data_IF_192651814024
#
_entry.id   IF_192651814024
#
_cell.length_a   1.000
_cell.length_b   1.000
_cell.length_c   1.000
_cell.angle_alpha   90.00
_cell.angle_beta   90.00
_cell.angle_gamma   90.00
#
_symmetry.space_group_name_H-M   'P 1'
#
loop_
_entity.id
_entity.type
_entity.pdbx_description
1 polymer ?
#
# COMPACT_ATOMS: atom_id res chain seq x y z
N UNK A 1 19.36 -15.18 16.29
CA UNK A 1 18.30 -15.05 16.97
C UNK A 1 17.12 -14.85 16.30
N UNK A 2 15.69 -15.26 16.50
CA UNK A 2 14.62 -14.56 16.20
C UNK A 2 14.62 -13.20 16.91
N UNK A 3 14.59 -11.91 16.08
CA UNK A 3 14.82 -10.26 16.61
C UNK A 3 13.03 -10.68 17.77
N UNK A 4 13.41 -10.65 18.84
CA UNK A 4 12.12 -10.04 19.66
C UNK A 4 11.02 -8.95 19.48
N UNK A 5 11.38 -8.60 18.32
CA UNK A 5 10.67 -7.43 18.10
C UNK A 5 10.65 -6.89 16.68
N UNK A 6 10.06 -8.60 15.46
CA UNK A 6 10.65 -7.26 14.19
C UNK A 6 9.48 -6.55 13.77
N UNK A 7 9.60 -5.95 12.70
CA UNK A 7 8.91 -4.75 12.29
C UNK A 7 7.37 -5.21 11.57
N UNK A 8 7.44 -6.26 11.12
CA UNK A 8 6.08 -6.73 10.16
C UNK A 8 4.82 -6.93 11.76
N UNK A 9 5.06 -7.39 13.10
CA UNK A 9 4.60 -7.23 14.24
C UNK A 9 4.08 -6.27 14.64
N UNK A 10 5.38 -4.93 14.47
CA UNK A 10 5.25 -3.99 15.74
C UNK A 10 4.64 -2.79 14.93
N UNK A 11 4.64 -2.30 14.06
CA UNK A 11 4.15 -1.20 13.81
C UNK A 11 2.40 -1.06 13.00
N UNK A 12 1.66 -2.17 13.39
CA UNK A 12 0.28 -1.57 13.07
C UNK A 12 -0.42 -1.35 14.21
N UNK A 13 -1.51 -0.43 13.95
CA UNK A 13 -2.13 0.28 14.91
C UNK A 13 -2.57 -0.68 16.07
N UNK A 14 -2.59 0.14 17.67
CA UNK A 14 -2.61 -0.05 18.53
C UNK A 14 -4.12 -0.22 18.54
N UNK A 15 -5.18 0.73 17.98
CA UNK A 15 -6.62 0.48 17.59
C UNK A 15 -6.94 -0.76 16.36
N UNK A 16 -6.58 -1.58 15.80
CA UNK A 16 -6.38 -1.73 15.10
C UNK A 16 -7.61 -3.41 14.84
N UNK A 17 -7.96 -3.29 16.04
CA UNK A 17 -8.92 -4.66 17.11
C UNK A 17 -10.01 -3.95 17.04
N UNK A 18 -10.59 -2.63 17.23
CA UNK A 18 -11.20 -2.14 17.56
C UNK A 18 -11.84 -1.15 16.08
N UNK A 19 -10.83 -0.32 15.56
CA UNK A 19 -11.71 0.53 14.17
C UNK A 19 -12.14 -0.01 13.04
N UNK A 20 -13.55 0.02 12.73
CA UNK A 20 -14.42 -0.11 11.82
C UNK A 20 -12.94 -0.50 10.65
N UNK A 21 -12.48 0.25 10.50
CA UNK A 21 -11.38 0.47 9.12
C UNK A 21 -9.89 0.45 9.92
N UNK A 22 -8.68 0.08 9.27
CA UNK A 22 -7.74 -0.18 10.27
C UNK A 22 -6.46 1.00 10.15
N UNK A 23 -6.20 1.65 10.87
CA UNK A 23 -5.41 3.12 10.28
C UNK A 23 -4.25 2.32 10.03
N UNK A 24 -4.19 2.21 8.77
CA UNK A 24 -2.37 2.07 8.48
C UNK A 24 -1.10 3.62 8.46
N UNK A 25 -1.67 4.67 8.80
CA UNK A 25 -0.82 5.63 8.87
C UNK A 25 -0.30 5.92 10.10
N UNK A 26 -0.87 4.84 11.00
CA UNK A 26 -0.55 5.44 12.47
C UNK A 26 1.31 4.73 12.53
N UNK A 27 1.46 3.08 12.38
CA UNK A 27 3.08 3.00 12.67
C UNK A 27 3.74 2.66 11.26
N UNK A 28 3.34 3.44 9.87
CA UNK A 28 4.08 3.67 9.05
C UNK A 28 4.74 4.74 9.25
N UNK A 29 3.93 5.97 9.86
CA UNK A 29 4.43 7.20 9.83
C UNK A 29 5.57 7.54 11.23
N UNK A 30 5.69 6.54 11.88
CA UNK A 30 6.10 6.24 13.44
C UNK A 30 8.15 5.52 12.80
N UNK A 31 7.51 4.55 11.56
CA UNK A 31 8.35 3.59 11.26
C UNK A 31 9.32 4.77 10.43
N UNK A 32 8.43 5.71 9.46
CA UNK A 32 8.94 6.54 8.30
C UNK A 32 9.68 7.94 8.94
N UNK A 33 9.54 8.00 10.19
CA UNK A 33 9.88 9.19 11.13
C UNK A 33 11.38 8.64 11.76
N UNK A 34 11.38 7.58 12.08
CA UNK A 34 12.78 6.87 12.46
C UNK A 34 13.53 6.64 10.90
N UNK A 35 12.89 6.31 10.43
CA UNK A 35 14.12 6.41 9.28
C UNK A 35 14.72 7.64 8.20
N UNK A 36 13.83 8.65 8.74
CA UNK A 36 13.90 10.03 8.47
C UNK A 36 15.28 10.48 9.41
N UNK A 37 14.92 9.97 10.41
CA UNK A 37 16.35 9.83 11.06
C UNK A 37 17.69 9.77 11.10
N UNK A 38 17.41 8.30 10.49
CA UNK A 38 18.51 7.46 10.13
C UNK A 38 19.05 7.91 9.29
N UNK A 39 18.44 8.66 7.93
CA UNK A 39 18.95 9.17 6.67
C UNK A 39 19.87 10.70 7.72
N UNK A 40 19.41 11.43 8.54
CA UNK A 40 20.20 12.79 8.72
C UNK A 40 21.56 12.49 9.81
N UNK A 41 21.31 10.74 10.39
CA UNK A 41 22.69 10.50 11.02
C UNK A 41 23.56 10.82 10.07
N UNK A 42 22.94 9.30 9.01
CA UNK A 42 24.10 9.52 7.50
C UNK A 42 24.52 10.87 7.80
N UNK A 43 24.44 11.56 7.22
CA UNK A 43 24.74 12.74 6.37
C UNK A 43 25.71 13.65 7.29
N UNK A 44 25.18 13.65 8.51
CA UNK A 44 26.06 14.09 10.33
C UNK A 44 27.32 13.53 10.29
N UNK A 45 27.50 11.56 10.11
CA UNK A 45 28.24 11.36 10.25
C UNK A 45 29.60 11.73 8.90
N UNK A 46 28.66 11.33 7.22
CA UNK A 46 29.29 11.77 6.15
C UNK A 46 30.41 13.40 6.28
N UNK A 47 29.57 14.23 6.86
CA UNK A 47 30.02 15.07 6.92
C UNK A 47 31.19 15.46 8.23
N UNK A 48 31.10 14.85 9.47
CA UNK A 48 32.22 14.71 10.53
C UNK A 48 33.46 14.24 9.84
N UNK A 49 33.38 13.34 8.98
CA UNK A 49 34.16 12.16 8.21
C UNK A 49 34.92 13.35 7.47
N UNK A 50 34.08 13.70 6.26
CA UNK A 50 34.60 15.08 5.20
C UNK A 50 35.67 15.81 6.47
N UNK A 51 35.67 16.60 7.31
CA UNK A 51 35.59 17.66 8.07
C UNK A 51 36.92 16.85 8.88
N UNK A 52 37.17 15.93 8.88
CA UNK A 52 38.17 15.05 9.60
C UNK A 52 39.24 15.24 8.33
N UNK A 53 38.98 14.52 7.25
CA UNK A 53 39.87 13.91 5.89
C UNK A 53 40.50 15.51 6.01
N UNK A 54 39.43 16.95 5.61
CA UNK A 54 40.21 18.27 5.50
C UNK A 54 41.23 18.71 6.51
N UNK A 55 40.70 18.33 7.44
CA UNK A 55 41.73 18.26 8.84
C UNK A 55 43.16 17.80 8.68
N UNK A 56 43.41 16.41 8.60
CA UNK A 56 44.43 15.76 8.23
C UNK A 56 45.16 16.53 6.68
N UNK A 57 44.60 16.33 6.23
CA UNK A 57 45.15 16.95 4.43
C UNK A 57 45.67 18.38 4.79
N UNK A 58 45.33 19.19 5.33
CA UNK A 58 45.39 20.35 5.78
C UNK A 58 46.93 20.26 7.23
N UNK A 59 47.34 19.42 7.59
CA UNK A 59 48.05 18.98 8.47
C UNK A 59 49.19 18.59 7.44
N UNK A 60 49.46 17.38 6.81
CA UNK A 60 50.63 17.25 6.13
C UNK A 60 50.73 18.66 4.86
N UNK A 61 49.93 19.16 4.91
CA UNK A 61 50.39 20.55 3.58
C UNK A 61 51.03 21.76 4.59
N UNK A 62 50.58 21.67 5.81
CA UNK A 62 51.43 22.66 6.46
C UNK A 62 52.85 22.49 7.29
N UNK A 63 53.18 20.77 7.42
CA UNK A 63 54.56 20.22 7.35
C UNK A 63 55.18 20.09 6.51
N UNK A 64 54.68 20.38 4.85
CA UNK A 64 55.48 20.24 3.70
C UNK A 64 55.98 21.97 2.97
N UNK A 65 55.01 22.33 3.96
CA UNK A 65 55.52 23.81 3.13
C UNK A 65 56.30 24.41 4.51
N UNK A 66 56.98 23.85 5.58
CA UNK A 66 58.24 24.01 6.17
C UNK A 66 59.66 24.83 5.30
N UNK A 67 59.93 26.21 5.72
CA UNK A 67 61.32 25.87 5.07
C UNK A 67 62.56 25.32 5.82
N UNK A 68 63.20 24.53 4.90
CA UNK A 68 64.53 24.04 5.86
C UNK A 68 65.61 25.06 5.51
N UNK A 69 66.46 25.40 6.91
CA UNK A 69 67.44 26.26 6.55
C UNK A 69 69.03 25.77 6.79
N UNK A 70 69.65 25.56 6.13
CA UNK A 70 70.69 24.80 6.06
C UNK A 70 72.11 25.08 7.63
N UNK A 71 72.55 24.43 8.57
CA UNK A 71 73.00 24.69 9.11
C UNK A 71 74.76 25.16 8.45
N UNK A 72 75.08 25.74 8.76
CA UNK A 72 76.43 26.54 7.75
C UNK A 72 77.67 25.24 7.74
N UNK A 73 77.73 24.44 8.85
CA UNK A 73 78.56 22.97 8.65
C UNK A 73 78.09 21.90 8.53
N UNK A 74 77.98 21.42 7.26
CA UNK A 74 77.56 20.07 7.21
C UNK A 74 78.20 19.01 7.58
N UNK A 75 79.15 19.28 8.26
CA UNK A 75 80.11 17.90 8.60
C UNK A 75 79.59 17.72 10.16
N UNK A 76 78.82 18.74 10.72
CA UNK A 76 78.71 18.09 12.04
C UNK A 76 78.02 17.17 12.35
N UNK A 77 77.77 16.56 13.62
CA UNK A 77 77.13 15.61 13.92
C UNK A 77 75.50 16.38 14.28
N UNK A 78 75.75 17.07 14.64
CA UNK A 78 74.89 18.04 14.91
C UNK A 78 73.56 18.39 13.50
N UNK A 79 74.41 19.04 12.49
CA UNK A 79 73.62 18.84 11.32
C UNK A 79 73.10 18.00 10.44
N UNK A 80 73.52 16.61 10.63
CA UNK A 80 73.15 15.33 10.00
C UNK A 80 71.92 15.09 11.20
N UNK A 81 71.95 15.46 12.58
CA UNK A 81 70.81 15.05 13.06
C UNK A 81 69.35 16.07 12.91
N UNK A 82 69.71 17.16 12.62
CA UNK A 82 68.48 18.45 11.93
C UNK A 82 68.29 18.14 10.74
N UNK A 83 69.34 17.79 9.92
CA UNK A 83 68.97 16.89 8.38
C UNK A 83 67.73 15.76 8.44
N UNK A 84 67.85 14.73 9.11
CA UNK A 84 66.93 13.69 9.86
C UNK A 84 65.68 14.25 10.34
N UNK A 85 65.79 15.27 11.12
CA UNK A 85 64.19 15.97 12.07
C UNK A 85 63.77 16.51 10.33
N UNK A 86 64.28 17.49 9.80
CA UNK A 86 63.58 17.78 8.59
C UNK A 86 63.24 16.91 7.70
N UNK A 87 63.68 15.17 7.21
CA UNK A 87 63.37 14.16 6.70
C UNK A 87 62.20 13.84 7.14
N UNK A 88 61.80 13.83 8.54
CA UNK A 88 60.86 12.90 8.87
C UNK A 88 59.86 13.88 9.21
N UNK A 89 59.85 15.22 8.83
CA UNK A 89 58.26 16.47 8.81
C UNK A 89 58.21 15.95 7.53
N UNK A 90 58.84 15.90 6.36
CA UNK A 90 57.96 15.69 5.20
C UNK A 90 57.75 14.40 4.74
N UNK A 91 58.73 13.24 5.83
CA UNK A 91 58.00 11.99 5.76
C UNK A 91 56.73 11.76 5.85
N UNK A 92 56.55 12.42 7.47
CA UNK A 92 55.37 12.41 8.34
C UNK A 92 53.96 13.52 7.20
N UNK A 93 54.82 14.47 6.67
CA UNK A 93 53.85 15.11 5.78
C UNK A 93 52.77 14.48 4.97
N UNK A 94 53.59 13.40 3.82
CA UNK A 94 53.42 12.68 3.03
C UNK A 94 52.28 11.40 3.55
N UNK A 95 52.75 11.17 4.81
CA UNK A 95 51.47 10.32 5.63
C UNK A 95 50.01 10.46 5.88
N UNK A 96 50.20 12.10 6.31
CA UNK A 96 49.10 12.31 6.12
C UNK A 96 48.57 12.91 5.65
N UNK A 97 48.67 13.41 4.42
CA UNK A 97 48.09 13.43 2.62
C UNK A 97 47.69 12.02 2.44
N UNK A 98 48.40 10.80 2.53
CA UNK A 98 47.75 9.30 2.40
C UNK A 98 46.81 8.98 3.36
N UNK A 99 46.78 9.31 4.37
CA UNK A 99 46.17 8.77 5.18
C UNK A 99 44.49 9.87 4.67
N UNK A 100 44.56 10.42 4.58
CA UNK A 100 43.41 11.68 4.17
C UNK A 100 42.99 10.51 3.05
N UNK A 101 43.37 10.84 1.76
CA UNK A 101 43.19 10.24 0.67
C UNK A 101 42.77 8.69 1.12
N UNK A 102 43.22 7.62 1.51
CA UNK A 102 42.79 6.23 2.21
C UNK A 102 41.55 6.26 2.69
N UNK A 103 41.54 7.32 3.79
CA UNK A 103 39.91 7.33 4.29
C UNK A 103 39.07 7.62 3.99
N UNK A 104 39.48 9.04 2.26
CA UNK A 104 38.30 9.49 1.85
C UNK A 104 37.69 8.21 0.61
N UNK A 105 38.82 7.43 -0.22
CA UNK A 105 38.27 6.44 -1.20
C UNK A 105 37.67 5.10 -0.04
N UNK A 106 38.46 4.54 0.91
CA UNK A 106 38.10 2.92 1.62
C UNK A 106 36.39 3.27 2.47
N UNK A 107 36.73 4.48 3.17
CA UNK A 107 35.32 4.73 4.25
C UNK A 107 34.46 5.80 3.44
N UNK A 108 34.59 7.07 3.62
CA UNK A 108 33.12 8.37 3.27
C UNK A 108 32.97 7.90 1.23
N UNK A 109 33.69 7.65 0.74
CA UNK A 109 33.14 7.57 -0.63
C UNK A 109 32.14 6.24 -0.25
N UNK A 110 32.35 4.82 -0.35
CA UNK A 110 31.29 4.25 -0.31
C UNK A 110 30.43 4.19 0.77
N UNK A 111 30.64 5.12 1.79
CA UNK A 111 29.18 5.59 2.90
C UNK A 111 28.13 6.56 2.51
N UNK A 112 28.84 7.54 1.25
CA UNK A 112 27.89 8.32 0.92
C UNK A 112 26.94 8.12 -0.80
N UNK A 113 27.71 6.88 -1.63
CA UNK A 113 27.33 6.51 -2.53
C UNK A 113 25.85 5.24 -1.42
N UNK A 114 26.17 4.79 -0.65
CA UNK A 114 25.46 3.87 -0.04
C UNK A 114 24.22 4.60 0.70
N UNK A 115 24.44 5.98 1.39
CA UNK A 115 23.23 7.33 2.23
C UNK A 115 22.48 7.43 0.75
N UNK A 116 23.16 7.47 -0.07
CA UNK A 116 21.95 8.24 -1.42
C UNK A 116 21.34 7.27 -1.63
N UNK A 117 22.00 5.76 -2.10
CA UNK A 117 21.08 4.98 -2.40
C UNK A 117 19.59 4.31 -1.61
N UNK A 118 20.25 3.82 0.05
CA UNK A 118 19.19 3.85 1.21
C UNK A 118 18.28 5.23 1.08
N UNK A 119 18.46 6.34 1.09
CA UNK A 119 17.84 7.56 1.41
C UNK A 119 16.96 7.17 -0.37
N UNK A 120 17.14 7.33 -1.45
CA UNK A 120 16.12 6.88 -2.52
C UNK A 120 14.87 5.74 -2.48
N UNK A 121 15.64 4.62 -1.75
CA UNK A 121 14.98 3.57 -1.72
C UNK A 121 13.67 3.85 -0.94
N UNK A 122 13.95 4.16 0.27
CA UNK A 122 13.20 4.82 1.73
C UNK A 122 11.83 5.59 0.52
N UNK A 123 12.35 6.76 0.19
CA UNK A 123 11.33 7.50 -0.16
C UNK A 123 10.79 6.86 -1.55
N UNK A 124 11.05 6.12 -2.07
CA UNK A 124 10.55 5.43 -3.45
C UNK A 124 9.40 4.62 -3.13
N UNK A 125 9.62 3.80 -2.10
CA UNK A 125 8.73 2.67 -1.16
C UNK A 125 7.68 3.39 -0.72
N UNK A 126 8.19 4.13 0.82
CA UNK A 126 7.20 4.85 1.37
C UNK A 126 6.34 5.60 0.15
N UNK A 127 6.94 6.41 -1.30
CA UNK A 127 5.89 7.12 -1.50
C UNK A 127 4.54 6.14 -2.43
N UNK A 128 5.10 5.02 -2.70
CA UNK A 128 4.26 4.12 -3.44
C UNK A 128 3.34 3.14 -2.28
N UNK A 129 3.31 3.00 -0.84
CA UNK A 129 2.53 2.56 0.20
C UNK A 129 1.60 3.89 0.41
N UNK A 130 2.22 5.33 0.66
CA UNK A 130 1.48 6.36 0.63
C UNK A 130 -0.04 6.25 -0.06
N UNK A 131 0.21 6.25 -1.43
CA UNK A 131 -0.20 6.20 -2.68
C UNK A 131 -1.76 5.28 -2.37
N UNK A 132 -1.20 3.57 -1.90
CA UNK A 132 -1.98 2.69 -1.74
C UNK A 132 -2.81 3.21 -0.67
N UNK A 133 -2.42 3.47 0.01
CA UNK A 133 -3.33 4.11 1.84
C UNK A 133 -4.12 5.37 1.99
N UNK A 134 -3.91 6.37 0.78
CA UNK A 134 -5.09 7.40 0.38
C UNK A 134 -5.72 6.78 -0.69
N UNK A 135 -5.54 5.82 -1.16
CA UNK A 135 -6.52 4.96 -2.33
C UNK A 135 -7.45 4.49 -1.42
N UNK A 136 -7.27 3.60 -0.49
CA UNK A 136 -7.74 3.08 0.58
C UNK A 136 -9.09 4.05 1.43
N UNK A 137 -8.17 5.05 1.53
CA UNK A 137 -8.94 6.15 3.11
C UNK A 137 -9.81 6.70 1.81
N UNK A 138 -9.86 7.09 0.37
CA UNK A 138 -10.99 7.50 -0.71
C UNK A 138 -11.62 6.16 -0.37
N UNK A 139 -11.88 4.87 -0.62
CA UNK A 139 -12.63 4.03 -0.94
C UNK A 139 -13.51 3.73 0.28
N UNK A 140 -13.08 4.27 1.85
CA UNK A 140 -13.89 4.16 2.81
C UNK A 140 -14.81 4.96 2.80
N UNK A 141 -14.47 6.52 3.03
CA UNK A 141 -15.34 7.51 2.36
C UNK A 141 -16.33 7.41 1.47
N UNK A 142 -16.37 6.14 0.27
CA UNK A 142 -17.06 5.84 -0.66
C UNK A 142 -18.24 4.88 0.10
N UNK A 143 -17.43 3.77 0.87
CA UNK A 143 -18.58 3.03 1.27
C UNK A 143 -19.43 3.66 2.23
N UNK A 144 -18.92 4.38 3.37
CA UNK A 144 -19.94 4.89 4.12
C UNK A 144 -20.72 5.77 3.46
N UNK A 145 -20.93 6.73 2.32
CA UNK A 145 -21.41 7.79 1.14
C UNK A 145 -22.91 6.45 1.26
N UNK A 146 -21.69 5.15 0.83
CA UNK A 146 -23.11 4.06 -0.31
C UNK A 146 -23.93 3.78 0.74
N UNK A 147 -23.33 3.39 2.18
CA UNK A 147 -23.70 2.73 3.22
C UNK A 147 -25.11 3.81 3.84
N UNK A 148 -24.87 5.30 3.88
CA UNK A 148 -25.87 6.06 4.80
C UNK A 148 -26.72 6.22 3.39
N UNK A 149 -26.74 6.34 2.04
CA UNK A 149 -27.45 6.47 0.77
C UNK A 149 -28.32 5.26 1.24
N UNK A 150 -27.84 4.00 1.07
CA UNK A 150 -28.47 2.86 1.09
C UNK A 150 -29.63 3.19 2.48
N UNK A 151 -28.99 2.90 3.45
CA UNK A 151 -29.76 3.12 4.38
C UNK A 151 -30.90 4.05 4.93
N UNK A 152 -30.78 5.45 3.96
CA UNK A 152 -31.59 6.57 3.81
C UNK A 152 -33.12 5.82 2.69
N UNK A 153 -32.45 5.14 1.92
CA UNK A 153 -33.58 4.42 0.77
C UNK A 153 -34.58 2.99 1.62
N UNK A 154 -33.37 2.44 2.42
CA UNK A 154 -34.33 1.35 3.44
C UNK A 154 -35.61 2.40 4.24
N UNK A 155 -34.98 3.53 5.13
CA UNK A 155 -36.51 4.33 5.64
C UNK A 155 -37.12 5.02 4.96
N UNK A 156 -36.95 5.12 3.97
CA UNK A 156 -38.15 5.57 2.85
C UNK A 156 -39.32 4.81 2.51
N UNK A 157 -38.41 3.48 2.14
CA UNK A 157 -39.20 2.47 2.08
C UNK A 157 -40.07 2.20 3.53
N UNK A 158 -39.44 1.83 4.25
CA UNK A 158 -40.32 1.60 5.27
C UNK A 158 -41.25 2.48 5.80
N UNK A 159 -41.35 4.37 5.56
CA UNK A 159 -41.78 5.26 6.02
C UNK A 159 -42.89 4.93 5.13
N UNK A 160 -43.16 4.61 3.93
CA UNK A 160 -44.54 4.25 2.74
C UNK A 160 -44.67 2.68 3.29
N UNK A 161 -44.44 1.92 3.86
CA UNK A 161 -44.58 0.35 3.84
C UNK A 161 -43.67 -0.02 5.01
N UNK A 162 -44.26 -0.14 6.13
CA UNK A 162 -43.47 -0.67 7.41
C UNK A 162 -43.70 -1.89 7.33
N UNK A 163 -44.64 -2.33 7.02
CA UNK A 163 -44.17 -4.27 6.48
C UNK A 163 -43.27 -4.48 5.31
N UNK A 164 -42.68 -3.70 4.59
CA UNK A 164 -42.24 -4.40 3.59
C UNK A 164 -41.07 -4.91 3.88
N UNK A 165 -40.46 -6.02 3.51
CA UNK A 165 -39.26 -6.57 3.84
C UNK A 165 -39.17 -7.65 2.24
N UNK A 166 -37.88 -7.01 1.53
CA UNK A 166 -36.84 -7.85 0.54
C UNK A 166 -37.68 -9.20 0.90
N UNK A 167 -38.07 -9.92 -0.50
CA UNK A 167 -38.32 -11.13 -0.94
C UNK A 167 -36.80 -11.90 -1.62
N UNK A 168 -36.70 -13.35 -1.26
CA UNK A 168 -35.87 -13.75 -2.56
C UNK A 168 -36.68 -14.90 -3.19
N UNK A 169 -36.30 -15.01 -4.13
CA UNK A 169 -37.41 -15.78 -5.01
C UNK A 169 -35.87 -16.24 -6.13
N UNK A 170 -35.89 -17.68 -6.26
CA UNK A 170 -34.74 -18.24 -7.25
C UNK A 170 -35.85 -18.66 -7.91
N UNK A 171 -35.18 -18.74 -9.24
CA UNK A 171 -35.53 -19.52 -10.42
C UNK A 171 -34.45 -20.18 -11.20
N UNK A 172 -34.01 -21.08 -11.27
CA UNK A 172 -32.95 -21.72 -11.85
C UNK A 172 -31.63 -20.98 -11.33
N UNK A 173 -30.72 -20.38 -11.80
CA UNK A 173 -29.56 -19.76 -11.34
C UNK A 173 -29.66 -19.04 -11.12
N UNK A 174 -31.00 -18.32 -11.39
CA UNK A 174 -30.63 -16.97 -11.39
C UNK A 174 -31.34 -16.21 -9.55
N UNK A 175 -31.42 -15.30 -8.76
CA UNK A 175 -31.99 -15.15 -7.78
C UNK A 175 -32.66 -13.06 -8.33
N UNK A 176 -34.17 -13.33 -7.67
CA UNK A 176 -34.92 -11.92 -7.60
C UNK A 176 -35.18 -11.54 -6.36
N UNK A 177 -35.39 -10.49 -6.40
CA UNK A 177 -35.62 -9.78 -4.93
C UNK A 177 -36.96 -9.08 -4.71
N UNK A 178 -37.77 -9.03 -5.83
CA UNK A 178 -39.07 -8.38 -6.18
C UNK A 178 -39.43 -9.19 -7.84
N UNK A 179 -41.00 -8.91 -6.98
CA UNK A 179 -41.55 -9.77 -8.49
C UNK A 179 -41.24 -8.54 -9.86
N UNK A 180 -41.19 -7.52 -9.92
CA UNK A 180 -40.99 -6.83 -11.70
C UNK A 180 -39.92 -7.08 -11.89
N UNK A 181 -38.85 -7.57 -10.96
CA UNK A 181 -37.50 -8.07 -11.42
C UNK A 181 -37.52 -9.12 -12.47
N UNK A 182 -38.85 -10.30 -12.01
CA UNK A 182 -38.73 -11.31 -13.24
C UNK A 182 -39.45 -11.08 -14.26
N UNK A 183 -40.90 -9.92 -14.19
CA UNK A 183 -41.30 -9.77 -15.16
C UNK A 183 -40.59 -8.42 -16.19
N UNK A 184 -39.57 -7.79 -15.65
CA UNK A 184 -38.40 -7.15 -16.75
C UNK A 184 -37.34 -8.16 -17.33
N UNK A 185 -37.27 -9.15 -16.95
CA UNK A 185 -36.53 -10.67 -17.80
C UNK A 185 -37.11 -11.33 -18.44
N UNK A 186 -38.61 -11.35 -17.99
CA UNK A 186 -39.62 -12.09 -19.04
C UNK A 186 -39.68 -11.42 -20.15
N UNK A 187 -39.49 -9.50 -20.45
CA UNK A 187 -39.94 -8.77 -20.91
C UNK A 187 -39.79 -9.23 -22.56
N UNK A 188 -38.67 -9.81 -22.51
CA UNK A 188 -38.77 -10.05 -24.19
C UNK A 188 -39.09 -11.47 -24.76
N UNK A 189 -40.01 -12.26 -24.20
CA UNK A 189 -41.16 -13.08 -23.89
C UNK A 189 -42.06 -12.87 -24.84
N UNK A 190 -42.95 -12.90 -26.52
CA UNK A 190 -43.97 -12.80 -26.36
C UNK A 190 -45.18 -12.97 -25.77
N UNK A 191 -46.21 -12.79 -25.45
CA UNK A 191 -47.62 -12.49 -24.99
C UNK A 191 -47.90 -13.80 -25.07
N UNK A 192 -48.18 -14.35 -26.17
CA UNK A 192 -48.46 -15.77 -26.42
C UNK A 192 -47.00 -16.56 -27.04
N UNK A 193 -47.06 -17.85 -26.17
CA UNK A 193 -45.97 -18.47 -26.55
C UNK A 193 -46.06 -19.95 -26.78
N UNK A 194 -45.31 -20.92 -27.58
CA UNK A 194 -45.81 -22.45 -27.46
C UNK A 194 -44.55 -22.90 -26.50
N UNK A 195 -44.47 -24.08 -26.26
CA UNK A 195 -43.64 -24.67 -25.45
C UNK A 195 -41.95 -24.34 -25.59
N UNK A 196 -42.18 -24.76 -27.02
CA UNK A 196 -40.38 -24.86 -27.47
C UNK A 196 -40.11 -23.63 -27.78
N UNK A 197 -40.74 -22.22 -27.81
CA UNK A 197 -39.86 -21.13 -27.63
C UNK A 197 -39.56 -20.54 -26.18
N UNK A 198 -40.06 -21.28 -25.25
CA UNK A 198 -40.20 -21.21 -23.43
C UNK A 198 -38.56 -22.09 -23.86
N UNK A 199 -38.60 -22.86 -24.19
CA UNK A 199 -37.06 -24.15 -23.88
C UNK A 199 -36.27 -23.25 -24.62
N UNK A 200 -35.94 -22.66 -25.82
CA UNK A 200 -35.18 -22.02 -26.97
C UNK A 200 -34.88 -20.69 -26.34
N UNK A 201 -35.82 -20.14 -25.64
CA UNK A 201 -35.69 -19.14 -24.55
C UNK A 201 -34.51 -19.28 -23.02
N UNK A 202 -35.28 -19.91 -22.83
CA UNK A 202 -34.46 -20.66 -20.82
C UNK A 202 -33.03 -20.82 -21.27
N UNK A 203 -32.90 -21.86 -22.80
CA UNK A 203 -31.58 -22.04 -23.14
C UNK A 203 -30.33 -21.05 -23.06
N UNK A 204 -30.86 -20.10 -24.31
CA UNK A 204 -30.62 -18.55 -24.67
C UNK A 204 -30.23 -18.09 -22.91
N UNK A 205 -31.17 -18.23 -22.17
CA UNK A 205 -30.82 -17.51 -20.78
C UNK A 205 -29.63 -18.40 -19.52
N UNK A 206 -28.98 -19.69 -20.20
CA UNK A 206 -28.46 -20.62 -19.51
C UNK A 206 -29.13 -20.91 -18.30
N UNK A 207 -30.45 -21.46 -18.53
CA UNK A 207 -31.13 -21.72 -17.59
C UNK A 207 -32.16 -23.16 -17.83
N UNK A 208 -32.17 -24.21 -16.58
CA UNK A 208 -32.70 -25.30 -16.81
C UNK A 208 -34.05 -25.37 -17.52
N UNK A 209 -34.59 -26.13 -18.45
CA UNK A 209 -36.44 -26.49 -18.21
C UNK A 209 -37.03 -26.45 -17.29
N UNK A 210 -37.10 -26.79 -16.06
CA UNK A 210 -37.33 -26.79 -14.82
C UNK A 210 -37.89 -25.74 -14.28
N UNK A 211 -37.31 -24.81 -14.81
CA UNK A 211 -37.79 -22.90 -14.58
C UNK A 211 -39.10 -22.85 -15.23
N UNK A 212 -39.40 -23.44 -16.10
CA UNK A 212 -40.66 -23.33 -16.67
C UNK A 212 -41.77 -23.55 -15.91
N UNK A 213 -41.63 -24.92 -15.36
CA UNK A 213 -42.93 -24.81 -13.88
C UNK A 213 -42.69 -23.87 -12.44
N UNK A 214 -41.36 -23.48 -12.62
CA UNK A 214 -41.77 -22.19 -11.69
C UNK A 214 -41.77 -21.49 -11.90
N UNK A 215 -41.95 -20.90 -13.20
CA UNK A 215 -42.89 -19.69 -14.05
C UNK A 215 -44.48 -19.78 -13.53
N UNK A 216 -44.56 -20.68 -14.23
CA UNK A 216 -46.16 -21.34 -14.26
C UNK A 216 -46.84 -21.50 -12.50
N UNK A 217 -45.64 -22.17 -11.72
CA UNK A 217 -46.32 -22.25 -10.03
C UNK A 217 -46.18 -20.90 -9.20
N UNK A 218 -45.48 -19.51 -10.15
CA UNK A 218 -45.47 -18.34 -9.63
C UNK A 218 -46.51 -17.53 -10.50
N UNK A 219 -47.53 -18.35 -11.09
CA UNK A 219 -47.91 -17.45 -11.89
C UNK A 219 -47.49 -16.33 -12.73
N UNK A 220 -46.29 -16.11 -13.62
CA UNK A 220 -46.19 -15.22 -14.33
C UNK A 220 -46.35 -16.03 -15.90
N UNK A 221 -46.36 -17.09 -16.07
CA UNK A 221 -46.82 -17.71 -17.33
C UNK A 221 -48.21 -18.38 -17.31
N UNK A 222 -48.82 -18.80 -17.55
CA UNK A 222 -50.22 -19.45 -17.59
C UNK A 222 -50.35 -20.63 -18.86
N UNK A 223 -50.46 -21.19 -18.70
CA UNK A 223 -50.98 -22.82 -19.95
C UNK A 223 -52.15 -22.50 -19.96
N UNK A 224 -52.73 -22.50 -21.05
CA UNK A 224 -53.94 -22.17 -22.07
C UNK A 224 -54.40 -23.84 -22.44
N UNK A 225 -53.73 -24.38 -23.39
CA UNK A 225 -53.42 -25.44 -24.13
C UNK A 225 -52.49 -26.57 -23.79
N UNK A 226 -52.70 -27.52 -24.09
CA UNK A 226 -51.54 -28.80 -24.06
C UNK A 226 -49.67 -27.92 -24.56
N UNK A 227 -49.90 -27.05 -25.80
CA UNK A 227 -48.79 -26.51 -25.76
C UNK A 227 -48.68 -24.79 -26.22
N UNK A 228 -49.81 -24.22 -25.26
CA UNK A 228 -50.14 -23.41 -25.52
C UNK A 228 -49.80 -22.29 -24.06
N UNK A 229 -49.01 -21.73 -24.48
CA UNK A 229 -48.71 -20.30 -23.07
C UNK A 229 -48.83 -18.99 -23.21
N UNK A 230 -49.53 -18.30 -22.23
CA UNK A 230 -49.57 -17.33 -22.20
C UNK A 230 -48.73 -16.50 -20.72
N UNK A 231 -48.18 -15.07 -21.11
CA UNK A 231 -47.73 -14.30 -19.66
C UNK A 231 -48.93 -13.91 -19.32
N UNK A 232 -48.91 -13.76 -17.93
CA UNK A 232 -49.70 -13.51 -16.85
C UNK A 232 -49.67 -12.27 -16.71
N UNK A 233 -50.78 -11.17 -17.31
CA UNK A 233 -50.80 -9.72 -17.16
C UNK A 233 -51.18 -9.29 -15.55
N UNK A 234 -50.31 -8.79 -14.93
CA UNK A 234 -51.19 -8.50 -13.31
C UNK A 234 -52.02 -7.24 -13.82
N UNK A 235 -53.87 -7.66 -12.77
CA UNK A 235 -53.93 -6.86 -13.01
C UNK A 235 -54.09 -5.73 -11.82
N UNK A 236 -53.73 -4.56 -12.58
CA UNK A 236 -53.89 -2.96 -11.44
C UNK A 236 -55.11 -3.02 -10.92
N UNK A 237 -55.24 -3.38 -9.49
CA UNK A 237 -56.33 -2.82 -8.52
C UNK A 237 -56.30 -3.88 -7.12
N UNK A 238 -55.67 -4.88 -6.88
CA UNK A 238 -56.14 -5.96 -5.62
C UNK A 238 -55.28 -6.09 -4.98
N UNK A 239 -53.99 -6.29 -4.86
CA UNK A 239 -52.28 -5.83 -4.33
C UNK A 239 -51.30 -5.14 -4.99
N UNK A 240 -51.85 -4.23 -5.74
CA UNK A 240 -50.80 -3.63 -7.06
C UNK A 240 -50.16 -2.31 -6.05
N UNK A 241 -49.11 -2.53 -6.10
CA UNK A 241 -48.07 -2.06 -5.72
C UNK A 241 -47.82 -0.41 -6.54
N UNK A 242 -47.90 1.00 -6.83
CA UNK A 242 -48.15 1.53 -7.13
C UNK A 242 -46.65 1.43 -7.89
N UNK A 243 -46.73 2.36 -9.65
CA UNK A 243 -45.40 3.14 -10.21
C UNK A 243 -44.50 3.49 -9.23
N UNK A 244 -44.96 4.13 -8.31
CA UNK A 244 -44.68 4.81 -7.28
C UNK A 244 -43.69 4.24 -5.99
N UNK A 245 -44.23 3.09 -5.82
CA UNK A 245 -43.39 2.68 -4.62
C UNK A 245 -42.57 1.80 -5.42
N UNK A 246 -42.66 1.02 -6.67
CA UNK A 246 -41.56 0.39 -7.77
C UNK A 246 -40.38 1.12 -7.62
N UNK A 247 -40.22 2.62 -7.64
CA UNK A 247 -39.07 3.75 -7.71
C UNK A 247 -38.41 3.23 -6.53
N UNK A 248 -39.13 3.59 -5.65
CA UNK A 248 -38.12 2.76 -4.13
C UNK A 248 -37.57 2.31 -3.94
N UNK A 249 -37.86 0.72 -4.62
CA UNK A 249 -37.59 -0.29 -3.77
C UNK A 249 -36.24 -0.77 -5.32
N UNK A 250 -36.72 -0.45 -6.54
CA UNK A 250 -35.63 -0.43 -7.52
C UNK A 250 -34.32 0.48 -7.50
N UNK A 251 -34.56 2.05 -6.69
CA UNK A 251 -33.82 2.93 -6.25
C UNK A 251 -32.17 2.32 -4.44
N UNK A 252 -33.27 1.56 -4.06
CA UNK A 252 -32.49 0.70 -2.94
C UNK A 252 -32.25 -0.16 -2.97
N UNK A 253 -32.94 -1.27 -3.98
CA UNK A 253 -31.52 -2.44 -4.45
C UNK A 253 -30.69 -2.24 -5.41
N UNK A 254 -30.75 -0.89 -5.79
CA UNK A 254 -29.55 -0.23 -6.69
C UNK A 254 -28.79 0.50 -5.66
N UNK A 255 -28.79 1.03 -4.85
CA UNK A 255 -28.15 1.60 -3.68
C UNK A 255 -27.24 0.58 -2.58
N UNK A 256 -28.17 -0.72 -2.45
CA UNK A 256 -27.55 -1.92 -1.89
C UNK A 256 -26.68 -2.70 -2.91
N UNK A 257 -27.37 -2.57 -3.98
CA UNK A 257 -25.52 -3.18 -5.22
C UNK A 257 -24.38 -2.29 -5.03
N UNK A 258 -24.84 -1.02 -4.99
CA UNK A 258 -23.33 -0.14 -4.81
C UNK A 258 -22.81 0.27 -3.53
N UNK A 259 -23.49 -0.31 -2.60
CA UNK A 259 -23.15 -0.40 -1.77
C UNK A 259 -22.29 -1.98 -1.34
N UNK A 260 -22.77 -2.63 -1.49
CA UNK A 260 -22.15 -4.12 -1.79
C UNK A 260 -20.43 -4.60 -2.61
N UNK A 261 -20.80 -3.47 -3.80
CA UNK A 261 -19.82 -3.55 -4.81
C UNK A 261 -18.54 -2.84 -4.32
N UNK A 262 -18.75 -1.83 -3.33
CA UNK A 262 -17.68 -1.46 -2.89
C UNK A 262 -17.26 -1.59 -1.21
N UNK A 263 -18.37 -2.53 -0.79
CA UNK A 263 -17.61 -3.68 0.39
C UNK A 263 -16.97 -4.44 0.31
N UNK A 264 -16.66 -5.37 -1.16
CA UNK A 264 -16.00 -6.08 -1.82
C UNK A 264 -14.78 -5.08 -2.16
N UNK A 265 -14.88 -4.14 -3.17
CA UNK A 265 -13.34 -3.58 -3.24
C UNK A 265 -12.90 -3.50 -1.74
N UNK A 266 -13.44 -2.50 -0.84
CA UNK A 266 -12.47 -2.24 0.18
C UNK A 266 -12.16 -3.29 0.79
N UNK A 267 -12.55 -4.44 0.95
CA UNK A 267 -12.17 -5.88 1.47
C UNK A 267 -10.82 -6.34 0.65
N UNK A 268 -10.88 -6.18 -0.79
CA UNK A 268 -9.70 -6.79 -1.51
C UNK A 268 -8.89 -5.35 -1.07
N UNK A 269 -9.33 -4.54 -1.18
CA UNK A 269 -8.09 -3.11 -0.89
C UNK A 269 -7.07 -2.87 0.28
N UNK A 270 -7.79 -3.90 1.23
CA UNK A 270 -7.60 -3.73 2.70
C UNK A 270 -6.44 -5.11 2.97
N UNK A 271 -6.42 -6.07 2.58
CA UNK A 271 -5.95 -7.49 2.74
C UNK A 271 -4.47 -6.68 1.18
N UNK A 272 -4.57 -6.45 0.26
CA UNK A 272 -3.59 -5.85 -0.54
C UNK A 272 -2.50 -5.16 0.25
N UNK A 273 -2.85 -3.76 1.04
CA UNK A 273 -2.56 -2.98 1.82
C UNK A 273 -1.97 -3.44 2.69
N UNK A 274 -2.18 -4.94 3.67
CA UNK A 274 -1.91 -5.35 4.50
C UNK A 274 -0.71 -5.99 4.20
N UNK A 275 -0.62 -6.96 3.24
CA UNK A 275 0.63 -7.80 2.31
C UNK A 275 1.69 -6.88 2.01
N UNK A 276 1.12 -5.48 1.46
CA UNK A 276 2.21 -4.42 0.94
C UNK A 276 2.76 -4.26 1.83
N UNK A 277 2.47 -3.62 3.18
CA UNK A 277 3.22 -2.96 4.58
C UNK A 277 3.84 -4.47 5.44
N UNK A 278 2.80 -5.44 5.19
CA UNK A 278 3.79 -6.21 6.00
C UNK A 278 5.21 -6.90 4.98
N UNK A 279 5.42 -6.64 3.81
CA UNK A 279 6.87 -6.50 2.56
C UNK A 279 7.30 -5.89 3.24
N UNK A 280 6.95 -4.24 3.37
CA UNK A 280 7.55 -2.91 3.32
C UNK A 280 8.18 -3.03 4.61
N UNK A 281 7.66 -3.65 5.84
CA UNK A 281 8.25 -3.56 6.73
C UNK A 281 9.00 -4.42 7.15
N UNK A 282 9.39 -5.68 6.48
CA UNK A 282 10.62 -6.43 6.18
C UNK A 282 11.77 -6.09 5.76
N UNK A 283 11.47 -5.35 4.52
CA UNK A 283 12.26 -4.46 3.17
C UNK A 283 13.22 -3.58 4.64
N UNK A 284 12.58 -2.30 5.05
CA UNK A 284 12.90 -1.55 5.98
C UNK A 284 13.64 -1.65 7.56
N UNK A 285 13.59 -3.16 7.63
CA UNK A 285 14.34 -3.93 8.83
C UNK A 285 15.26 -4.44 8.16
N UNK A 286 15.41 -5.24 7.38
CA UNK A 286 16.46 -5.31 6.29
C UNK A 286 17.43 -4.26 5.48
N UNK A 287 16.67 -2.94 5.45
CA UNK A 287 17.76 -1.87 5.37
C UNK A 287 17.97 -1.14 6.37
N UNK A 288 17.50 -1.14 7.45
CA UNK A 288 18.00 -0.40 8.81
C UNK A 288 19.12 -1.63 9.68
N UNK A 289 19.40 -2.80 9.07
CA UNK A 289 20.57 -3.54 9.48
C UNK A 289 21.50 -3.63 9.05
N UNK A 290 21.27 -3.55 7.37
CA UNK A 290 22.66 -2.96 6.34
C UNK A 290 22.84 -2.18 6.66
N UNK A 291 22.12 -0.64 6.77
CA UNK A 291 22.89 0.27 7.57
C UNK A 291 23.67 0.25 8.93
N UNK A 292 22.91 -0.18 9.58
CA UNK A 292 23.75 -0.52 10.95
C UNK A 292 24.72 -1.10 10.90
N UNK A 293 25.14 -1.85 9.76
CA UNK A 293 26.05 -2.95 9.76
C UNK A 293 27.76 -2.50 9.12
N UNK A 294 26.72 -1.35 8.04
CA UNK A 294 27.99 -0.72 7.12
C UNK A 294 28.40 -0.03 7.69
N UNK A 295 27.57 1.16 8.71
CA UNK A 295 28.47 2.35 9.18
C UNK A 295 29.44 1.51 10.89
N UNK A 296 28.91 0.49 11.16
CA UNK A 296 29.99 -0.29 12.24
C UNK A 296 30.76 -0.73 11.99
N UNK A 297 30.59 -1.45 10.88
CA UNK A 297 32.03 -2.42 10.28
C UNK A 297 32.19 -1.84 9.29
N UNK A 298 32.31 -0.88 7.93
CA UNK A 298 32.49 -0.57 6.94
C UNK A 298 33.37 0.77 7.11
N UNK A 299 32.39 1.76 7.92
CA UNK A 299 33.12 3.06 7.89
C UNK A 299 34.07 3.17 9.09
N UNK A 300 33.14 3.19 10.41
CA UNK A 300 33.66 3.70 11.63
C UNK A 300 35.02 2.86 11.92
N UNK A 301 34.69 1.30 12.00
CA UNK A 301 36.07 0.45 12.59
C UNK A 301 37.04 0.95 11.79
N UNK A 302 36.75 1.04 10.31
CA UNK A 302 38.00 1.38 9.25
C UNK A 302 38.39 2.69 9.76
N UNK A 303 38.12 3.46 9.62
CA UNK A 303 38.24 4.95 9.85
C UNK A 303 39.07 4.85 11.47
N UNK A 304 38.87 4.35 12.91
CA UNK A 304 39.50 3.80 13.77
C UNK A 304 40.93 3.14 13.24
N UNK A 305 40.83 2.18 12.45
CA UNK A 305 42.39 1.61 11.95
C UNK A 305 43.46 2.13 10.99
N UNK A 306 42.75 2.93 10.76
CA UNK A 306 43.94 4.43 10.19
C UNK A 306 44.50 5.34 10.93
N UNK A 307 43.53 5.80 12.13
CA UNK A 307 43.78 6.88 12.92
C UNK A 307 44.93 6.21 14.00
N UNK A 308 44.93 5.08 14.26
CA UNK A 308 45.38 4.66 15.23
C UNK A 308 46.79 3.96 15.05
#
# INVERSE_FOLDING_TARGET
MPFAHAFQTSFWSPTASIDLYPNFKYGFDTLHKRLAQSITENEIISQYIQQRIESERAYGQSLSKLTIIPLEDDLTGLSRCFGVVCAESETSAKEHVARAENVNTTALDPLQRFSVRYSRIIATTKQAIEQQMDQFEMLVKQVEQAKLNYQTRCKAILTLQPTYRPTVIRLGTRVFHERFEIEDWLRSLNETLDRKMIIDWLESENQSVSVMHDLIGLNFIRQVDEDLFEKVKTKKGFFTWNSRQEVYVKEMLQADKVYRDLVIKIDKMRTEIEEALFMHFEEMENLELERIQTLKQGALKKIKKMMC
#
